data_IF_282907319117
#
_entry.id   IF_282907319117
#
_cell.length_a   1.000
_cell.length_b   1.000
_cell.length_c   1.000
_cell.angle_alpha   90.00
_cell.angle_beta   90.00
_cell.angle_gamma   90.00
#
_symmetry.space_group_name_H-M   'P 1'
#
loop_
_entity.id
_entity.type
_entity.pdbx_description
1 polymer ?
#
# COMPACT_ATOMS: atom_id res chain seq x y z
N UNK A 1 2.59 -1.48 9.19
CA UNK A 1 1.68 -2.33 9.10
C UNK A 1 2.14 -3.79 9.30
N UNK A 2 1.75 -4.55 10.08
CA UNK A 2 2.26 -5.81 9.96
C UNK A 2 1.37 -6.84 10.31
N UNK A 3 0.89 -7.16 8.71
CA UNK A 3 -0.49 -8.18 8.67
C UNK A 3 0.09 -9.09 8.22
N UNK A 4 -0.59 -10.58 7.50
CA UNK A 4 0.11 -11.06 6.78
C UNK A 4 0.05 -10.92 5.41
N UNK A 5 0.94 -11.06 4.68
CA UNK A 5 1.46 -10.08 3.31
C UNK A 5 0.43 -10.03 2.41
N UNK A 6 -0.45 -10.79 2.30
CA UNK A 6 -1.83 -10.82 1.14
C UNK A 6 -2.94 -9.74 1.34
N UNK A 7 -2.94 -9.24 2.57
CA UNK A 7 -3.29 -7.74 3.44
C UNK A 7 -3.01 -6.92 3.02
N UNK A 8 -1.98 -6.71 2.68
CA UNK A 8 -0.51 -5.47 2.78
C UNK A 8 -1.31 -4.65 1.60
N UNK A 9 -1.00 -5.01 0.33
CA UNK A 9 -1.81 -4.06 -0.72
C UNK A 9 -3.31 -3.95 -0.38
N UNK A 10 -4.15 -4.33 0.28
CA UNK A 10 -5.70 -3.56 0.17
C UNK A 10 -5.27 -2.96 1.32
N UNK A 11 -5.05 -3.22 2.50
CA UNK A 11 -5.10 -2.40 3.53
C UNK A 11 -4.28 -0.88 3.22
N UNK A 12 -2.63 -0.84 2.19
CA UNK A 12 -2.52 0.22 1.73
C UNK A 12 -3.14 1.12 1.10
N UNK A 13 -3.59 0.32 0.10
CA UNK A 13 -4.92 1.53 -0.80
C UNK A 13 -5.96 1.83 0.41
N UNK A 14 -6.74 1.22 1.34
CA UNK A 14 -7.41 2.05 2.41
C UNK A 14 -7.07 3.00 3.17
N UNK A 15 -5.88 2.90 3.43
CA UNK A 15 -4.53 4.13 4.25
C UNK A 15 -4.34 5.23 3.51
N UNK A 16 -4.23 4.94 2.02
CA UNK A 16 -3.81 5.76 1.08
C UNK A 16 -5.12 6.66 0.44
N UNK A 17 -6.28 6.01 0.82
CA UNK A 17 -8.09 6.78 0.13
C UNK A 17 -8.04 7.91 1.45
N UNK A 18 -7.94 7.22 2.79
CA UNK A 18 -8.08 7.58 3.86
C UNK A 18 -7.33 9.30 4.37
N UNK A 19 -5.98 8.98 2.86
CA UNK A 19 -4.88 10.10 3.39
C UNK A 19 -4.03 9.59 4.16
N UNK A 20 -3.77 8.78 4.94
CA UNK A 20 -3.50 8.55 6.27
C UNK A 20 -1.65 7.64 5.63
N UNK A 21 -0.71 8.65 5.63
CA UNK A 21 0.84 7.96 5.32
C UNK A 21 0.92 6.90 6.35
N UNK A 22 1.50 5.20 5.45
CA UNK A 22 1.90 4.00 5.89
C UNK A 22 2.69 3.26 5.42
N UNK A 23 3.26 2.97 6.70
CA UNK A 23 4.59 2.04 7.11
C UNK A 23 4.06 0.81 6.52
N UNK A 24 4.33 0.13 5.11
CA UNK A 24 4.08 -1.24 5.28
C UNK A 24 5.22 -2.79 5.09
N UNK A 25 5.28 -3.36 6.35
CA UNK A 25 6.21 -4.96 6.06
C UNK A 25 6.54 -5.27 4.74
N UNK A 26 8.27 -5.95 4.87
CA UNK A 26 8.22 -6.48 3.45
C UNK A 26 7.31 -8.13 3.34
N UNK A 27 7.14 -8.29 2.58
CA UNK A 27 7.03 -7.82 0.84
C UNK A 27 5.75 -6.76 1.18
N UNK A 28 5.99 -5.33 0.29
CA UNK A 28 4.90 -5.10 -0.30
C UNK A 28 3.80 -5.02 -0.17
N UNK A 29 3.91 -6.07 -1.14
CA UNK A 29 3.29 -6.99 -2.45
C UNK A 29 3.28 -8.00 -2.73
N UNK A 30 2.52 -9.61 -2.96
CA UNK A 30 2.95 -10.48 -3.34
C UNK A 30 2.96 -11.04 -5.03
N UNK A 31 2.67 -9.89 -5.59
CA UNK A 31 3.35 -9.29 -7.07
C UNK A 31 3.34 -7.76 -7.42
N UNK A 32 3.71 -8.07 -8.66
CA UNK A 32 4.21 -7.02 -9.01
C UNK A 32 3.39 -6.05 -9.61
N UNK A 33 2.62 -6.26 -10.13
CA UNK A 33 0.93 -5.81 -10.48
C UNK A 33 0.26 -5.16 -9.71
N UNK A 34 -0.04 -5.64 -8.65
CA UNK A 34 -0.72 -5.27 -7.19
C UNK A 34 0.42 -4.21 -6.54
N UNK A 35 1.64 -4.42 -6.50
CA UNK A 35 2.44 -3.19 -5.80
C UNK A 35 2.56 -2.33 -6.63
N UNK A 36 2.58 -2.44 -8.17
CA UNK A 36 2.50 -0.86 -8.74
C UNK A 36 1.39 -0.11 -8.78
N UNK A 37 0.21 -1.12 -8.38
CA UNK A 37 -0.71 -0.10 -8.01
C UNK A 37 -0.96 0.74 -7.14
N UNK A 38 -0.38 0.05 -5.82
CA UNK A 38 -0.42 0.48 -4.39
C UNK A 38 0.46 1.71 -4.99
N UNK A 39 1.63 1.63 -5.62
CA UNK A 39 2.83 2.69 -5.68
C UNK A 39 1.86 4.09 -6.38
N UNK A 40 1.09 3.49 -6.97
CA UNK A 40 0.33 4.49 -8.51
C UNK A 40 -0.44 5.44 -7.52
N UNK A 41 -1.34 4.90 -7.07
CA UNK A 41 -2.35 5.51 -5.74
C UNK A 41 -1.73 6.25 -4.61
N UNK A 42 -0.44 5.95 -4.11
CA UNK A 42 -0.23 6.85 -3.17
C UNK A 42 0.31 7.89 -4.09
N UNK A 43 1.21 8.06 -4.78
CA UNK A 43 1.88 9.33 -5.57
C UNK A 43 0.76 9.67 -6.16
N UNK A 44 -0.38 9.73 -6.95
CA UNK A 44 -1.79 10.47 -7.24
C UNK A 44 -1.70 11.31 -5.94
N UNK A 45 -2.13 10.58 -4.96
CA UNK A 45 -3.17 11.46 -3.87
C UNK A 45 -1.56 12.16 -3.02
N UNK A 46 -0.64 12.01 -3.06
CA UNK A 46 0.05 12.31 -2.45
C UNK A 46 0.53 11.41 -0.78
N UNK A 47 0.26 10.79 -1.05
CA UNK A 47 -0.03 10.12 0.69
C UNK A 47 1.43 9.49 0.46
N UNK A 48 2.37 9.31 1.24
CA UNK A 48 3.79 8.78 1.51
C UNK A 48 3.27 7.37 1.99
N UNK A 49 4.17 6.17 1.59
CA UNK A 49 4.10 4.78 1.60
C UNK A 49 5.55 4.20 1.82
#
# INVERSE_FOLDING_TARGET
>A
MATPNQAHVQNGLEAVEAGVPALIEKPIADDIISGEKLIAAAEAKGVPL
#
